data_IF_457362602428
#
_entry.id   IF_457362602428
#
_cell.length_a   1.000
_cell.length_b   1.000
_cell.length_c   1.000
_cell.angle_alpha   90.00
_cell.angle_beta   90.00
_cell.angle_gamma   90.00
#
_symmetry.space_group_name_H-M   'P 1'
#
loop_
_entity.id
_entity.type
_entity.pdbx_description
1 polymer ?
#
# COMPACT_ATOMS: atom_id res chain seq x y z
N UNK A 1 3.94 6.00 -15.99
CA UNK A 1 3.78 5.81 -14.54
C UNK A 1 3.95 5.33 -13.87
N UNK A 2 4.69 4.34 -13.29
CA UNK A 2 4.19 2.42 -13.03
C UNK A 2 3.69 1.95 -12.03
N UNK A 3 3.22 0.75 -12.37
CA UNK A 3 2.85 -0.24 -10.80
C UNK A 3 4.29 -0.46 -10.43
N UNK A 4 4.05 0.23 -8.56
CA UNK A 4 4.84 0.13 -7.98
C UNK A 4 4.85 -1.13 -7.33
N UNK A 5 3.73 -2.48 -7.34
CA UNK A 5 3.40 -3.55 -6.59
C UNK A 5 4.19 -3.36 -5.24
N UNK A 6 3.22 -2.31 -4.60
CA UNK A 6 3.78 -2.56 -2.87
C UNK A 6 2.86 -2.55 -2.17
N UNK A 7 2.76 -3.54 -1.64
CA UNK A 7 2.18 -4.30 -0.46
C UNK A 7 2.90 -3.57 1.07
N UNK A 8 2.15 -1.95 1.72
CA UNK A 8 2.73 -1.68 2.43
C UNK A 8 2.68 -2.12 4.10
N UNK A 9 1.87 -3.24 4.06
CA UNK A 9 1.14 -3.03 5.22
C UNK A 9 0.47 -2.68 6.22
N UNK A 10 -0.54 -2.93 7.06
CA UNK A 10 -1.32 -2.24 8.07
C UNK A 10 -0.10 -1.72 9.42
N UNK A 11 0.69 -2.41 9.53
CA UNK A 11 1.50 -1.65 10.52
C UNK A 11 2.34 -0.68 10.63
N UNK A 12 1.47 0.63 11.07
CA UNK A 12 1.94 1.80 10.70
C UNK A 12 3.09 2.30 11.62
N UNK A 13 3.15 1.63 13.34
CA UNK A 13 4.37 2.34 14.20
C UNK A 13 5.26 2.99 13.98
N UNK A 14 5.36 4.05 14.32
CA UNK A 14 6.05 5.49 14.03
C UNK A 14 6.14 5.74 12.71
N UNK A 15 5.30 5.25 12.09
CA UNK A 15 4.80 6.28 10.72
C UNK A 15 3.52 6.58 10.57
N UNK A 16 2.78 6.81 11.52
CA UNK A 16 1.28 7.44 11.63
C UNK A 16 1.13 8.35 10.39
N UNK A 17 2.22 9.43 10.62
CA UNK A 17 1.66 10.92 9.90
C UNK A 17 1.65 10.42 8.21
N UNK A 18 2.69 9.28 7.59
CA UNK A 18 2.86 8.42 6.56
C UNK A 18 1.87 7.77 6.22
N UNK A 19 1.47 6.45 7.03
CA UNK A 19 0.33 5.31 6.61
C UNK A 19 -0.17 5.67 7.80
N UNK A 20 -1.91 4.95 7.47
CA UNK A 20 -2.46 4.57 8.27
C UNK A 20 -2.73 3.11 8.62
N UNK A 21 -3.70 2.60 9.12
CA UNK A 21 -4.37 1.40 9.57
C UNK A 21 -4.87 0.23 8.63
N UNK A 22 -5.57 1.31 7.42
CA UNK A 22 -6.45 0.25 6.77
C UNK A 22 -5.64 0.02 5.48
N UNK A 23 -4.97 -0.25 5.36
CA UNK A 23 -3.57 -1.14 4.66
C UNK A 23 -4.05 -2.83 5.00
N UNK A 24 -3.32 -3.18 4.03
CA UNK A 24 -3.51 -4.60 3.95
C UNK A 24 -2.57 -5.53 4.89
N UNK A 25 -2.83 -6.68 5.42
CA UNK A 25 -1.78 -7.20 6.67
C UNK A 25 -0.61 -7.95 5.97
N UNK A 26 -0.56 -7.69 4.73
CA UNK A 26 1.24 -8.32 3.99
C UNK A 26 1.81 -7.00 3.61
N UNK A 27 3.28 -7.06 3.76
CA UNK A 27 4.12 -6.26 3.77
C UNK A 27 4.98 -6.83 2.46
N UNK A 28 5.43 -6.55 1.71
CA UNK A 28 6.16 -7.24 0.64
C UNK A 28 7.79 -6.22 0.97
N UNK A 29 8.58 -6.29 -0.05
CA UNK A 29 9.61 -5.94 0.10
C UNK A 29 9.67 -4.47 -1.16
N UNK A 30 8.91 -4.30 -2.28
CA UNK A 30 8.64 -3.35 -2.79
C UNK A 30 7.64 -2.11 -1.91
N UNK A 31 6.22 -2.84 -1.06
CA UNK A 31 6.05 -1.88 0.30
C UNK A 31 6.75 -1.14 0.97
N UNK A 32 8.07 -1.64 1.31
CA UNK A 32 8.92 -1.43 2.12
C UNK A 32 9.61 -0.35 1.60
N UNK A 33 10.25 -0.74 0.55
CA UNK A 33 10.76 0.75 -0.27
C UNK A 33 9.64 1.88 -0.56
N UNK A 34 9.13 1.69 -0.86
CA UNK A 34 7.43 2.79 -1.14
C UNK A 34 7.38 3.37 0.46
N UNK A 35 7.14 2.77 1.34
CA UNK A 35 7.31 3.42 2.77
C UNK A 35 8.07 4.41 2.88
N UNK A 36 9.56 3.70 2.33
CA UNK A 36 11.17 4.70 2.51
C UNK A 36 11.76 5.71 1.90
N UNK A 37 10.65 5.64 0.83
CA UNK A 37 10.76 6.83 -0.23
C UNK A 37 9.47 8.09 -0.07
N UNK A 38 8.23 7.57 0.93
CA UNK A 38 7.22 8.69 1.36
C UNK A 38 7.90 9.26 2.66
N UNK A 39 8.69 8.60 3.32
CA UNK A 39 9.12 8.89 4.46
C UNK A 39 10.37 9.80 4.42
N UNK A 40 11.24 9.33 3.34
CA UNK A 40 12.15 10.36 2.81
C UNK A 40 11.72 12.04 2.00
N UNK A 41 10.42 11.45 1.90
CA UNK A 41 10.41 13.18 0.27
C UNK A 41 9.27 13.65 1.36
N UNK A 42 8.81 12.96 2.44
CA UNK A 42 7.77 13.91 3.24
C UNK A 42 5.71 13.37 3.15
N UNK A 43 5.81 11.92 2.09
CA UNK A 43 4.63 11.30 1.23
C UNK A 43 3.64 11.28 2.40
N UNK A 44 2.37 10.98 1.62
CA UNK A 44 1.27 10.38 2.85
C UNK A 44 0.93 9.39 2.17
N UNK A 45 0.71 7.88 2.23
CA UNK A 45 -0.17 6.91 1.44
C UNK A 45 -1.77 6.79 1.90
N UNK A 46 -2.50 7.76 1.25
CA UNK A 46 -3.40 7.71 1.48
C UNK A 46 -4.11 6.96 1.43
N UNK A 47 -3.70 5.44 0.33
CA UNK A 47 -4.66 4.44 0.40
C UNK A 47 -4.21 3.65 1.45
N UNK A 48 -3.57 3.50 2.65
CA UNK A 48 -3.95 3.32 3.99
C UNK A 48 -4.53 4.33 4.93
N UNK A 49 -4.63 5.01 4.99
CA UNK A 49 -5.41 6.34 5.80
C UNK A 49 -6.91 5.78 5.54
N UNK A 50 -7.57 5.96 4.45
CA UNK A 50 -9.33 6.14 4.10
C UNK A 50 -9.50 4.46 4.21
N UNK A 51 -10.18 3.85 4.81
CA UNK A 51 -11.20 2.80 4.31
C UNK A 51 -11.72 2.76 2.71
N UNK A 52 -10.94 2.27 2.17
CA UNK A 52 -11.35 2.00 0.44
C UNK A 52 -11.80 0.69 0.48
N UNK A 53 -13.52 1.03 -0.55
CA UNK A 53 -13.71 -0.71 -0.51
C UNK A 53 -13.26 -1.88 -1.13
N UNK A 54 -13.29 -2.53 -0.73
CA UNK A 54 -12.44 -3.24 -1.14
C UNK A 54 -12.53 -3.66 -2.82
N UNK A 55 -13.05 -3.42 -3.31
CA UNK A 55 -13.16 -3.23 -5.18
C UNK A 55 -12.18 -2.08 -5.76
N UNK A 56 -11.76 -1.23 -5.07
CA UNK A 56 -11.02 -0.09 -5.20
C UNK A 56 -9.48 -0.46 -4.54
N UNK A 57 -9.29 -1.83 -3.83
CA UNK A 57 -8.06 -1.89 -2.93
C UNK A 57 -7.53 -2.92 -4.22
N UNK A 58 -7.65 -3.91 -5.05
CA UNK A 58 -7.30 -4.11 -6.30
C UNK A 58 -7.62 -3.87 -7.37
N UNK A 59 -6.53 -3.93 -8.37
CA UNK A 59 -6.90 -3.69 -9.79
C UNK A 59 -6.60 -4.91 -10.66
N UNK A 60 -6.38 -5.99 -10.11
CA UNK A 60 -5.98 -7.23 -10.87
C UNK A 60 -6.40 -8.44 -10.12
N UNK A 61 -8.04 -9.05 -10.98
CA UNK A 61 -7.99 -10.57 -10.39
C UNK A 61 -6.97 -11.67 -11.42
N UNK A 62 -5.78 -11.77 -10.66
CA UNK A 62 -4.98 -13.08 -11.03
C UNK A 62 -5.99 -14.60 -10.69
N UNK A 63 -5.08 -15.57 -11.53
CA UNK A 63 -6.30 -16.55 -11.49
C UNK A 63 -6.39 -17.36 -10.74
N UNK A 64 -7.61 -17.81 -9.98
CA UNK A 64 -8.31 -18.65 -9.15
C UNK A 64 -6.42 -19.38 -7.93
N UNK A 65 -5.97 -18.67 -7.20
CA UNK A 65 -5.18 -19.39 -6.37
C UNK A 65 -3.78 -18.68 -5.99
N UNK A 66 -4.01 -17.02 -7.13
CA UNK A 66 -2.99 -16.25 -6.84
C UNK A 66 -3.01 -15.07 -6.06
N UNK A 67 -2.35 -14.76 -5.00
CA UNK A 67 -2.73 -13.21 -4.20
C UNK A 67 -3.31 -11.99 -4.82
N UNK A 68 -4.04 -11.38 -5.15
CA UNK A 68 -4.43 -9.90 -5.31
C UNK A 68 -3.29 -9.15 -5.16
N UNK A 69 -2.56 -8.20 -6.54
CA UNK A 69 -1.79 -7.15 -6.12
C UNK A 69 -3.11 -5.64 -5.81
N UNK A 70 -2.22 -5.28 -4.81
CA UNK A 70 -2.83 -3.86 -4.74
C UNK A 70 -2.38 -2.73 -5.62
N UNK A 71 -2.81 -2.52 -6.43
CA UNK A 71 -2.14 -1.13 -6.81
C UNK A 71 -2.21 0.30 -5.79
N UNK A 72 -0.91 0.24 -5.22
CA UNK A 72 -0.24 1.29 -4.72
C UNK A 72 -0.25 2.79 -5.89
N UNK A 73 -1.21 3.63 -5.71
CA UNK A 73 -1.23 4.86 -6.58
C UNK A 73 -0.25 5.90 -5.27
N UNK A 74 0.43 6.68 -5.48
CA UNK A 74 1.39 7.58 -4.56
C UNK A 74 0.45 8.84 -5.55
N UNK A 75 -0.35 9.41 -4.18
CA UNK A 75 -0.44 11.01 -4.14
C UNK A 75 0.59 11.76 -3.56
#
# INVERSE_FOLDING_TARGET
MGDMNGRVGNNNESIERHMGQQGENTKNDNGRRLIDLCVGNDLVITNTKFMHKDIHKYTRESAPGTISQSLTTLL
#
